data_IF_445028900020
#
_entry.id   IF_445028900020
#
_cell.length_a   1.000
_cell.length_b   1.000
_cell.length_c   1.000
_cell.angle_alpha   90.00
_cell.angle_beta   90.00
_cell.angle_gamma   90.00
#
_symmetry.space_group_name_H-M   'P 1'
#
loop_
_entity.id
_entity.type
_entity.pdbx_description
1 polymer ?
#
# COMPACT_ATOMS: atom_id res chain seq x y z
N UNK A 1 -7.92 13.23 -8.92
CA UNK A 1 -7.03 12.67 -10.18
C UNK A 1 -6.00 12.95 -11.12
N UNK A 2 -6.28 14.26 -11.74
CA UNK A 2 -5.54 15.15 -12.77
C UNK A 2 -3.63 15.55 -11.80
N UNK A 3 -4.17 15.90 -11.06
CA UNK A 3 -2.99 16.71 -10.08
C UNK A 3 -2.05 15.41 -9.61
N UNK A 4 -2.74 13.74 -8.97
CA UNK A 4 -1.95 12.82 -8.52
C UNK A 4 -1.37 12.08 -9.73
N UNK A 5 -1.55 12.05 -10.85
CA UNK A 5 -1.01 12.22 -12.07
C UNK A 5 0.50 12.77 -12.40
N UNK A 6 0.14 13.68 -12.04
CA UNK A 6 1.18 14.90 -12.56
C UNK A 6 2.34 14.87 -11.49
N UNK A 7 1.66 14.31 -10.23
CA UNK A 7 2.83 14.21 -8.99
C UNK A 7 3.63 12.69 -9.28
N UNK A 8 3.28 12.03 -9.98
CA UNK A 8 3.53 10.55 -10.75
C UNK A 8 4.06 11.12 -11.82
N UNK A 9 4.52 12.15 -12.80
CA UNK A 9 4.92 12.26 -13.68
C UNK A 9 6.79 13.21 -13.22
N UNK A 10 6.47 14.24 -12.39
CA UNK A 10 6.90 14.64 -11.60
C UNK A 10 8.39 13.99 -10.98
N UNK A 11 7.54 13.13 -9.88
CA UNK A 11 8.70 11.84 -9.21
C UNK A 11 9.64 10.77 -10.36
N UNK A 12 8.43 10.94 -11.28
CA UNK A 12 9.28 9.67 -12.75
C UNK A 12 10.01 11.02 -13.32
N UNK A 13 10.23 11.74 -13.24
CA UNK A 13 11.72 12.68 -14.25
C UNK A 13 12.79 12.53 -13.53
N UNK A 14 12.83 12.22 -11.85
CA UNK A 14 14.31 11.75 -11.31
C UNK A 14 14.58 10.12 -11.15
N UNK A 15 13.04 9.72 -10.98
CA UNK A 15 13.26 8.13 -10.05
C UNK A 15 12.63 7.49 -10.66
N UNK A 16 13.20 6.45 -11.95
CA UNK A 16 12.12 5.13 -12.54
C UNK A 16 11.97 3.96 -11.54
N UNK A 17 12.78 3.72 -10.65
CA UNK A 17 12.99 2.61 -9.88
C UNK A 17 12.08 2.53 -8.82
N UNK A 18 11.76 3.18 -8.20
CA UNK A 18 11.08 2.99 -7.00
C UNK A 18 9.12 3.05 -7.85
N UNK A 19 8.64 1.59 -7.34
CA UNK A 19 7.36 1.32 -7.51
C UNK A 19 6.31 2.49 -7.29
N UNK A 20 5.40 3.50 -7.87
CA UNK A 20 4.30 3.89 -7.60
C UNK A 20 2.84 3.08 -7.45
N UNK A 21 2.27 3.21 -6.41
CA UNK A 21 0.82 2.21 -6.37
C UNK A 21 -0.15 3.64 -5.95
N UNK A 22 -0.64 3.98 -6.98
CA UNK A 22 -1.85 4.82 -6.71
C UNK A 22 -3.11 3.28 -5.62
N UNK A 23 -3.89 4.04 -4.39
CA UNK A 23 -5.01 3.87 -4.07
C UNK A 23 -5.89 4.28 -3.72
N UNK A 24 -7.10 4.30 -3.62
CA UNK A 24 -8.28 4.52 -3.90
C UNK A 24 -9.58 4.31 -4.33
N UNK A 25 -10.42 4.75 -4.49
CA UNK A 25 -11.87 4.25 -4.78
C UNK A 25 -11.90 4.57 -6.23
N UNK A 26 -13.11 3.34 -6.48
CA UNK A 26 -13.42 3.65 -8.20
C UNK A 26 -14.18 4.53 -8.80
N UNK A 27 -15.31 4.91 -8.12
CA UNK A 27 -16.17 6.13 -8.69
C UNK A 27 -14.82 7.13 -9.16
N UNK A 28 -13.99 7.55 -8.42
CA UNK A 28 -12.69 8.83 -9.53
C UNK A 28 -12.90 8.17 -10.89
N UNK A 29 -12.05 7.30 -10.79
CA UNK A 29 -12.25 6.63 -11.93
C UNK A 29 -12.67 6.46 -13.05
N UNK A 30 -14.22 6.01 -12.75
CA UNK A 30 -15.04 5.71 -13.40
C UNK A 30 -15.47 6.87 -14.10
N UNK A 31 -15.74 8.17 -13.39
CA UNK A 31 -15.90 10.05 -13.75
C UNK A 31 -14.70 9.92 -14.56
N UNK A 32 -13.35 9.51 -14.40
CA UNK A 32 -12.92 10.15 -15.24
C UNK A 32 -12.64 9.66 -16.75
N UNK A 33 -13.61 8.23 -16.95
CA UNK A 33 -13.26 7.13 -17.96
C UNK A 33 -11.89 5.96 -17.53
N UNK A 34 -12.59 4.65 -17.63
CA UNK A 34 -11.70 3.85 -17.37
C UNK A 34 -10.54 3.75 -18.52
N UNK A 35 -11.00 3.81 -19.39
CA UNK A 35 -9.80 3.77 -20.32
C UNK A 35 -8.74 4.52 -20.48
N UNK A 36 -9.15 6.04 -20.24
CA UNK A 36 -8.56 7.24 -20.51
C UNK A 36 -7.35 7.42 -19.28
N UNK A 37 -8.47 6.51 -17.95
CA UNK A 37 -7.47 6.87 -16.62
C UNK A 37 -6.13 6.01 -16.91
N UNK A 38 -6.63 4.51 -17.26
CA UNK A 38 -5.66 3.85 -17.84
C UNK A 38 -4.27 4.25 -18.83
N UNK A 39 -4.56 4.25 -19.70
CA UNK A 39 -4.00 5.50 -20.61
C UNK A 39 -2.67 6.47 -19.54
N UNK A 40 -3.80 7.51 -18.91
CA UNK A 40 -3.09 8.35 -18.54
C UNK A 40 -1.86 8.14 -17.22
N UNK A 41 -2.43 6.81 -16.55
CA UNK A 41 -1.62 6.75 -15.16
C UNK A 41 -0.14 5.80 -15.91
N UNK A 42 -0.50 4.97 -17.33
CA UNK A 42 0.39 4.03 -17.71
C UNK A 42 1.28 4.72 -17.98
N UNK A 43 1.45 5.89 -19.18
CA UNK A 43 1.90 7.04 -19.68
C UNK A 43 2.94 7.98 -18.59
N UNK A 44 2.10 8.16 -16.90
CA UNK A 44 2.42 8.94 -16.29
C UNK A 44 3.65 8.20 -15.23
N UNK A 45 3.92 6.85 -15.63
CA UNK A 45 4.26 5.72 -14.78
C UNK A 45 4.21 5.24 -13.59
N UNK A 46 2.86 5.03 -13.59
CA UNK A 46 2.08 4.37 -13.00
C UNK A 46 2.36 2.96 -12.70
N UNK A 47 2.70 2.15 -11.36
CA UNK A 47 3.39 0.74 -11.80
C UNK A 47 1.78 -0.44 -11.32
N UNK A 48 1.15 0.23 -10.47
CA UNK A 48 -0.29 -0.75 -9.68
C UNK A 48 -1.02 0.02 -9.39
N UNK A 49 -1.83 -0.33 -8.88
CA UNK A 49 -3.58 0.16 -8.62
C UNK A 49 -4.05 -0.66 -6.62
N UNK A 50 -4.31 -0.22 -6.32
CA UNK A 50 -4.94 -0.83 -5.03
C UNK A 50 -6.44 0.21 -4.63
N UNK A 51 -7.51 -0.95 -5.16
CA UNK A 51 -9.11 -0.05 -5.32
C UNK A 51 -9.54 -0.83 -4.29
N UNK A 52 -9.98 0.00 -3.22
CA UNK A 52 -10.64 -0.24 -1.80
C UNK A 52 -12.14 -0.70 -2.02
N UNK A 53 -12.58 -0.18 -2.62
CA UNK A 53 -14.41 -0.32 -3.06
C UNK A 53 -14.69 -1.48 -4.49
N UNK A 54 -13.97 -1.97 -4.81
CA UNK A 54 -14.03 -2.99 -6.45
C UNK A 54 -13.97 -4.12 -6.36
N UNK A 55 -14.68 -4.95 -5.71
CA UNK A 55 -14.74 -6.38 -5.26
C UNK A 55 -14.30 -7.27 -6.40
N UNK A 56 -13.63 -8.75 -6.11
CA UNK A 56 -13.19 -9.89 -7.19
C UNK A 56 -14.43 -9.80 -8.63
N UNK A 57 -15.39 -9.93 -7.98
CA UNK A 57 -16.40 -10.19 -8.73
C UNK A 57 -16.92 -9.23 -9.78
N UNK A 58 -16.53 -8.00 -9.44
CA UNK A 58 -16.65 -6.91 -10.50
C UNK A 58 -15.20 -6.58 -11.49
N UNK A 59 -14.00 -7.48 -11.24
CA UNK A 59 -12.62 -7.50 -12.09
C UNK A 59 -13.02 -7.01 -13.12
N UNK A 60 -14.42 -6.95 -14.04
CA UNK A 60 -13.93 -6.42 -15.35
C UNK A 60 -14.00 -4.81 -15.83
N UNK A 61 -14.23 -4.26 -14.59
CA UNK A 61 -14.62 -2.98 -14.30
C UNK A 61 -13.32 -2.13 -14.62
N UNK A 62 -12.57 -2.87 -13.59
CA UNK A 62 -11.43 -1.87 -13.57
C UNK A 62 -10.00 -2.73 -13.84
N UNK A 63 -9.90 -4.60 -12.79
CA UNK A 63 -8.98 -4.95 -12.80
C UNK A 63 -8.27 -5.70 -14.04
N UNK A 64 -9.09 -6.34 -14.99
CA UNK A 64 -8.49 -7.27 -16.11
C UNK A 64 -8.10 -5.88 -17.01
N UNK A 65 -9.18 -4.63 -17.12
CA UNK A 65 -8.43 -3.86 -18.09
C UNK A 65 -7.02 -3.21 -17.51
N UNK A 66 -6.52 -3.17 -16.27
CA UNK A 66 -5.22 -2.30 -16.08
C UNK A 66 -4.56 -3.25 -16.09
N UNK A 67 -4.56 -4.88 -16.00
CA UNK A 67 -3.75 -5.84 -15.92
C UNK A 67 -3.41 -5.95 -17.61
N UNK A 68 -4.08 -5.59 -18.66
CA UNK A 68 -3.97 -5.35 -20.32
C UNK A 68 -3.24 -4.29 -20.42
N UNK A 69 -3.19 -3.23 -19.81
CA UNK A 69 -2.46 -2.09 -19.71
C UNK A 69 -1.24 -1.99 -19.27
N UNK A 70 -0.61 -3.19 -18.47
CA UNK A 70 0.32 -3.50 -18.13
C UNK A 70 0.73 -2.57 -16.57
N UNK A 71 -0.40 -2.44 -15.84
CA UNK A 71 -0.70 -2.17 -14.41
C UNK A 71 -1.21 -3.45 -13.49
N UNK A 72 -0.13 -3.24 -12.94
CA UNK A 72 -0.11 -4.27 -11.40
C UNK A 72 -1.68 -4.41 -10.61
N UNK A 73 -2.38 -5.49 -10.05
CA UNK A 73 -3.43 -5.23 -9.60
C UNK A 73 -2.97 -5.67 -7.74
N UNK A 74 -3.07 -4.43 -6.68
CA UNK A 74 -2.83 -5.11 -5.41
C UNK A 74 -4.01 -5.39 -5.19
N UNK A 75 -4.25 -6.41 -4.55
CA UNK A 75 -5.25 -7.15 -3.40
C UNK A 75 -5.23 -6.91 -2.37
N UNK A 76 -6.42 -6.20 -1.47
CA UNK A 76 -6.46 -6.11 -0.07
C UNK A 76 -7.38 -7.37 0.11
N UNK A 77 -5.98 -8.04 1.46
CA UNK A 77 -6.96 -9.19 2.19
C UNK A 77 -6.91 -8.73 3.40
N UNK A 78 -7.82 -9.11 4.57
CA UNK A 78 -8.08 -9.05 6.00
C UNK A 78 -8.33 -10.06 6.83
N UNK A 79 -8.38 -9.23 8.15
CA UNK A 79 -8.77 -11.17 9.00
C UNK A 79 -10.18 -11.72 8.77
N UNK A 80 -11.04 -11.11 8.12
CA UNK A 80 -12.48 -11.69 7.78
C UNK A 80 -12.45 -12.29 6.35
N UNK A 81 -10.93 -12.25 5.39
CA UNK A 81 -11.25 -12.55 4.57
C UNK A 81 -10.91 -14.65 4.81
N UNK A 82 -11.82 -15.29 4.63
CA UNK A 82 -11.81 -16.61 4.97
C UNK A 82 -11.21 -17.62 3.92
N UNK A 83 -11.09 -19.01 4.06
CA UNK A 83 -10.47 -19.86 3.41
C UNK A 83 -11.20 -19.75 2.24
N UNK A 84 -12.62 -19.62 2.18
CA UNK A 84 -13.51 -19.78 0.87
C UNK A 84 -13.54 -18.64 -0.17
N UNK A 85 -13.31 -17.39 0.46
CA UNK A 85 -12.88 -16.45 -0.12
C UNK A 85 -11.35 -15.92 -0.74
N UNK A 86 -10.48 -16.16 -0.18
CA UNK A 86 -9.24 -16.45 -0.54
C UNK A 86 -8.32 -16.22 -1.59
N UNK A 87 -9.16 -17.73 -2.24
CA UNK A 87 -8.62 -18.23 -3.50
C UNK A 87 -9.12 -16.57 -5.00
N UNK A 88 -10.59 -16.53 -4.36
CA UNK A 88 -11.26 -15.21 -5.50
C UNK A 88 -10.38 -13.87 -5.37
N UNK A 89 -9.83 -13.54 -3.45
CA UNK A 89 -9.19 -12.37 -3.46
C UNK A 89 -8.00 -12.53 -4.70
N UNK A 90 -6.99 -13.77 -4.17
CA UNK A 90 -6.23 -13.89 -4.69
C UNK A 90 -6.10 -13.90 -6.36
N UNK A 91 -7.09 -14.06 -6.87
CA UNK A 91 -7.18 -14.04 -8.28
C UNK A 91 -6.89 -13.11 -9.06
N UNK A 92 -6.62 -12.81 -9.90
CA UNK A 92 -6.14 -11.80 -10.75
C UNK A 92 -4.83 -10.69 -9.99
N UNK A 93 -4.39 -11.28 -8.37
CA UNK A 93 -3.42 -10.21 -7.84
C UNK A 93 -2.10 -10.33 -8.82
N UNK A 94 -1.67 -9.28 -8.67
CA UNK A 94 -0.07 -8.86 -9.13
C UNK A 94 0.73 -7.89 -7.58
N UNK A 95 2.22 -8.37 -8.07
CA UNK A 95 3.06 -6.93 -7.20
C UNK A 95 3.34 -7.86 -6.08
N UNK A 96 2.37 -7.46 -4.99
CA UNK A 96 1.95 -7.96 -3.90
C UNK A 96 0.45 -7.73 -3.28
N UNK A 97 0.55 -8.59 -2.00
CA UNK A 97 -0.95 -9.26 -1.14
C UNK A 97 -0.89 -7.29 -0.21
N UNK A 98 -1.80 -6.73 0.25
CA UNK A 98 -1.70 -5.76 1.07
C UNK A 98 -2.61 -6.49 2.20
N UNK A 99 -2.36 -6.97 3.19
CA UNK A 99 -2.93 -7.47 4.81
C UNK A 99 -2.91 -6.48 5.49
N UNK A 100 -4.24 -6.20 5.56
CA UNK A 100 -5.14 -5.06 6.33
C UNK A 100 -4.96 -5.63 7.76
N UNK A 101 -4.16 -4.89 8.41
CA UNK A 101 -4.00 -5.77 10.06
C UNK A 101 -4.96 -5.08 10.77
N UNK A 102 -5.98 -4.97 10.80
CA UNK A 102 -7.29 -4.26 11.98
C UNK A 102 -8.20 -5.06 12.75
N UNK A 103 -8.29 -5.20 13.59
CA UNK A 103 -9.23 -5.69 14.66
C UNK A 103 -10.39 -4.70 15.09
N UNK A 104 -11.27 -5.46 14.56
CA UNK A 104 -13.00 -4.18 14.51
C UNK A 104 -13.11 -3.07 13.82
N UNK A 105 -14.13 -2.77 13.97
CA UNK A 105 -15.38 -1.99 13.08
C UNK A 105 -14.81 -0.84 13.13
N UNK A 106 -14.21 -0.39 14.06
CA UNK A 106 -13.25 0.86 15.03
C UNK A 106 -12.14 1.23 14.16
N UNK A 107 -11.30 0.40 13.76
CA UNK A 107 -9.98 0.74 12.91
C UNK A 107 -9.15 0.91 13.93
N UNK A 108 -9.12 1.09 15.43
CA UNK A 108 -8.63 1.86 16.07
C UNK A 108 -7.31 0.93 16.87
N UNK A 109 -7.43 -0.90 17.10
CA UNK A 109 -6.49 -1.46 17.63
C UNK A 109 -5.95 -2.18 16.16
N UNK A 110 -4.48 -1.80 16.23
CA UNK A 110 -3.84 -3.15 15.63
C UNK A 110 -3.82 -4.41 16.04
N UNK A 111 -3.94 -5.55 15.36
CA UNK A 111 -3.55 -7.00 15.48
C UNK A 111 -2.17 -7.06 16.86
N UNK A 112 -2.49 -8.08 17.66
CA UNK A 112 -1.28 -8.84 18.05
C UNK A 112 -0.55 -9.17 17.33
N UNK A 113 1.30 -9.20 17.63
CA UNK A 113 2.27 -9.62 17.05
C UNK A 113 1.90 -11.27 16.21
N UNK A 114 1.71 -11.89 16.99
CA UNK A 114 1.19 -13.07 16.88
C UNK A 114 0.50 -13.68 16.15
N UNK A 115 -0.40 -12.82 15.91
CA UNK A 115 -2.15 -13.20 15.18
C UNK A 115 -1.45 -12.54 13.58
N UNK A 116 -0.79 -11.73 13.28
CA UNK A 116 -0.37 -11.10 12.45
C UNK A 116 0.64 -12.27 11.71
N UNK A 117 1.66 -12.57 12.47
CA UNK A 117 2.93 -13.76 12.03
C UNK A 117 1.54 -15.02 11.88
N UNK A 118 0.93 -15.39 12.32
CA UNK A 118 -0.18 -16.28 11.87
C UNK A 118 -1.13 -16.16 10.58
N UNK A 119 -1.54 -14.72 10.33
CA UNK A 119 -2.24 -14.90 9.04
C UNK A 119 -1.42 -14.42 8.15
N UNK A 120 -0.69 -13.66 8.00
CA UNK A 120 0.82 -13.49 6.89
C UNK A 120 1.07 -15.21 6.44
N UNK A 121 1.62 -15.90 7.61
CA UNK A 121 2.24 -17.55 7.08
C UNK A 121 0.94 -18.02 6.48
N UNK A 122 -0.28 -17.66 7.17
CA UNK A 122 -1.36 -18.65 6.01
C UNK A 122 -1.67 -18.27 4.57
N UNK A 123 -1.42 -16.51 4.46
CA UNK A 123 -1.37 -15.92 3.23
C UNK A 123 -0.17 -16.42 2.08
N UNK A 124 1.25 -16.85 2.53
CA UNK A 124 2.14 -16.95 2.24
C UNK A 124 2.25 -18.73 1.88
N UNK A 125 1.21 -19.25 2.48
CA UNK A 125 0.77 -20.66 2.45
C UNK A 125 0.05 -20.93 0.50
N UNK A 126 -0.96 -19.27 0.39
CA UNK A 126 -1.44 -19.81 -0.75
C UNK A 126 -1.83 -18.98 -1.82
N UNK A 127 -0.11 -17.97 -1.92
CA UNK A 127 0.49 -16.85 -2.75
C UNK A 127 2.16 -17.45 -2.66
N UNK A 128 2.83 -17.03 -4.10
CA UNK A 128 4.32 -16.27 -3.98
C UNK A 128 4.23 -15.38 -3.88
N UNK A 129 3.00 -14.61 -3.87
CA UNK A 129 3.38 -12.95 -3.78
C UNK A 129 3.64 -12.16 -2.22
N UNK A 130 4.34 -11.51 -2.55
CA UNK A 130 5.07 -10.83 -1.15
C UNK A 130 3.90 -10.48 -0.80
N UNK A 131 3.77 -10.14 0.85
CA UNK A 131 3.24 -10.33 1.51
C UNK A 131 3.33 -8.58 2.50
N UNK A 132 2.40 -7.84 2.22
CA UNK A 132 2.80 -6.29 2.91
C UNK A 132 1.58 -6.05 3.94
N UNK A 133 2.36 -6.07 5.13
CA UNK A 133 1.22 -5.91 5.94
C UNK A 133 1.66 -4.24 6.72
N UNK A 134 -0.20 -3.78 6.55
CA UNK A 134 -0.47 -2.14 6.84
C UNK A 134 -1.29 -2.46 7.84
N UNK A 135 -1.47 -1.09 8.51
CA UNK A 135 -2.32 -0.38 9.69
C UNK A 135 -1.45 -0.47 10.60
N UNK A 136 -1.57 0.85 11.35
CA UNK A 136 -1.01 1.48 13.23
C UNK A 136 0.29 1.08 13.31
N UNK A 137 1.02 1.18 12.05
CA UNK A 137 2.59 1.11 12.52
C UNK A 137 2.97 2.51 12.43
N UNK A 138 3.81 2.91 13.58
CA UNK A 138 3.97 4.39 14.13
C UNK A 138 5.32 4.76 14.24
N UNK A 139 6.13 3.30 14.77
CA UNK A 139 7.20 3.56 15.18
C UNK A 139 8.14 2.80 13.96
N UNK A 140 9.52 2.88 14.28
CA UNK A 140 10.67 1.52 13.36
C UNK A 140 10.99 0.67 14.18
N UNK A 141 10.54 0.44 15.53
CA UNK A 141 10.43 -0.94 16.15
C UNK A 141 9.17 -1.85 15.86
N UNK A 142 8.16 -0.94 15.50
CA UNK A 142 7.02 -1.80 15.23
C UNK A 142 7.10 -1.79 13.59
N UNK A 143 7.75 -1.03 12.72
CA UNK A 143 7.93 -1.87 11.67
C UNK A 143 9.19 -3.03 11.50
N UNK A 144 9.76 -3.22 12.39
CA UNK A 144 10.91 -3.94 12.47
C UNK A 144 10.42 -5.39 12.79
N UNK A 145 8.89 -5.17 13.31
CA UNK A 145 8.15 -6.39 14.15
C UNK A 145 7.37 -6.94 13.08
N UNK A 146 7.09 -5.99 12.07
CA UNK A 146 6.50 -6.80 11.07
C UNK A 146 7.36 -7.22 10.17
N UNK A 147 8.49 -6.78 9.86
CA UNK A 147 9.77 -6.92 8.84
C UNK A 147 10.34 -8.07 9.75
N UNK A 148 10.10 -9.28 10.29
CA UNK A 148 10.64 -10.17 10.96
C UNK A 148 9.07 -11.20 10.13
N UNK A 149 8.08 -11.20 9.96
CA UNK A 149 7.15 -12.00 9.32
C UNK A 149 6.82 -11.76 8.16
N UNK A 150 6.51 -10.52 7.36
CA UNK A 150 6.23 -10.01 6.15
C UNK A 150 7.28 -9.31 5.62
N UNK A 151 7.08 -9.49 4.13
CA UNK A 151 7.74 -8.89 3.10
C UNK A 151 8.00 -7.27 3.01
N UNK A 152 6.88 -6.65 3.47
CA UNK A 152 7.33 -5.18 3.41
C UNK A 152 5.93 -4.90 4.64
N UNK A 153 6.13 -3.59 4.98
CA UNK A 153 4.94 -2.70 5.92
C UNK A 153 4.80 -1.53 5.29
N UNK A 154 3.56 -0.93 5.36
CA UNK A 154 2.89 -0.24 4.83
C UNK A 154 2.37 0.87 6.29
N UNK A 155 3.34 1.96 6.34
CA UNK A 155 3.17 2.91 6.97
C UNK A 155 2.36 4.50 6.76
N UNK A 156 0.90 4.70 6.54
CA UNK A 156 0.71 5.91 6.16
C UNK A 156 0.26 7.17 7.40
N UNK A 157 -0.60 6.71 8.47
CA UNK A 157 -0.88 7.81 9.32
C UNK A 157 0.49 8.56 9.76
N UNK A 158 1.31 8.00 10.94
CA UNK A 158 2.44 8.32 10.90
C UNK A 158 3.23 9.31 10.08
N UNK A 159 3.24 9.44 8.97
CA UNK A 159 4.09 10.15 8.01
C UNK A 159 3.30 11.50 7.49
N UNK A 160 1.69 11.05 7.62
CA UNK A 160 1.11 11.85 7.57
C UNK A 160 0.80 13.13 8.65
N UNK A 161 1.03 12.25 9.62
CA UNK A 161 1.46 13.22 11.00
C UNK A 161 2.17 14.15 11.47
N UNK A 162 3.61 13.78 10.76
CA UNK A 162 4.90 14.07 10.64
C UNK A 162 4.57 15.54 9.93
N UNK A 163 3.83 15.41 8.82
CA UNK A 163 3.72 16.29 7.64
C UNK A 163 2.66 17.36 8.71
N UNK A 164 1.65 17.08 9.14
CA UNK A 164 0.90 17.73 9.53
C UNK A 164 1.61 18.47 10.85
N UNK A 165 2.07 17.87 11.92
CA UNK A 165 2.63 18.59 13.01
C UNK A 165 3.71 19.69 12.56
N UNK A 166 4.20 19.47 11.58
CA UNK A 166 5.37 19.83 10.64
C UNK A 166 4.80 21.31 10.01
N UNK A 167 3.31 21.82 10.28
CA UNK A 167 3.02 22.72 9.43
C UNK A 167 2.79 23.81 10.90
N UNK A 168 2.95 24.94 10.15
CA UNK A 168 2.60 26.51 11.11
C UNK A 168 0.92 26.37 10.96
N UNK A 169 0.77 27.96 12.08
CA UNK A 169 -0.84 28.09 12.21
C UNK A 169 -1.65 28.52 10.73
N UNK A 170 -0.90 28.56 10.07
CA UNK A 170 -1.38 29.51 8.23
C UNK A 170 -1.24 27.77 7.54
N UNK A 171 -0.96 26.58 8.00
CA UNK A 171 -1.09 25.24 7.15
C UNK A 171 0.43 25.59 6.26
N UNK A 172 1.31 26.41 6.24
CA UNK A 172 2.06 26.43 5.47
C UNK A 172 3.56 25.75 6.17
N UNK A 173 4.32 24.70 5.36
CA UNK A 173 5.92 24.11 5.74
C UNK A 173 6.49 24.84 6.80
N UNK A 174 7.12 24.41 7.88
CA UNK A 174 8.11 24.93 8.87
C UNK A 174 9.64 24.37 7.66
N UNK A 175 10.89 25.08 8.13
CA UNK A 175 12.00 24.91 7.82
C UNK A 175 12.15 23.59 8.37
N UNK A 176 12.65 22.42 7.44
CA UNK A 176 13.59 20.87 7.95
C UNK A 176 11.90 20.36 7.85
N UNK A 177 10.95 20.55 7.67
CA UNK A 177 9.81 19.45 7.23
C UNK A 177 10.00 18.03 6.36
N UNK A 178 10.53 18.66 5.28
CA UNK A 178 10.64 17.71 4.38
C UNK A 178 11.96 16.55 4.97
N UNK A 179 12.89 17.26 5.35
CA UNK A 179 14.13 16.34 5.87
C UNK A 179 13.62 15.52 7.01
N UNK A 180 12.92 16.18 7.73
CA UNK A 180 12.53 15.49 8.77
C UNK A 180 11.55 13.97 9.03
N UNK A 181 10.62 14.30 7.34
CA UNK A 181 9.55 13.54 7.09
C UNK A 181 10.46 12.16 6.11
N UNK A 182 11.54 12.22 5.03
CA UNK A 182 12.39 11.73 5.05
C UNK A 182 13.24 10.71 5.78
N UNK A 183 13.90 11.74 7.15
CA UNK A 183 14.24 10.78 8.02
C UNK A 183 13.71 9.75 8.56
N UNK A 184 12.70 10.18 8.95
CA UNK A 184 11.73 9.27 9.59
C UNK A 184 11.11 7.95 8.64
N UNK A 185 10.89 8.39 7.34
CA UNK A 185 10.79 7.20 6.40
C UNK A 185 12.37 6.23 6.67
N UNK A 186 13.46 7.06 6.19
CA UNK A 186 15.12 6.34 6.52
C UNK A 186 14.57 5.45 7.44
N UNK A 187 14.49 5.70 8.92
CA UNK A 187 14.31 5.18 9.87
C UNK A 187 13.49 3.76 10.23
N UNK A 188 11.86 4.12 9.68
CA UNK A 188 10.77 3.12 9.48
C UNK A 188 11.57 1.39 8.17
N UNK A 189 12.12 2.39 7.41
CA UNK A 189 12.70 1.98 6.15
C UNK A 189 14.27 0.87 6.56
N UNK A 190 14.63 1.46 7.65
CA UNK A 190 16.15 0.73 8.57
C UNK A 190 15.53 -0.47 9.34
N UNK A 191 14.44 -0.13 10.26
CA UNK A 191 13.76 -1.14 10.94
C UNK A 191 13.12 -2.45 10.47
N UNK A 192 12.68 -2.05 8.95
CA UNK A 192 12.38 -3.74 7.98
C UNK A 192 13.40 -4.23 7.81
N UNK A 193 14.36 -3.33 7.13
CA UNK A 193 15.38 -4.40 6.55
C UNK A 193 16.87 -5.28 7.55
N UNK A 194 16.33 -4.52 8.91
CA UNK A 194 17.47 -4.93 10.02
C UNK A 194 16.43 -6.16 10.20
N UNK A 195 15.51 -6.05 10.41
CA UNK A 195 14.70 -7.76 10.59
C UNK A 195 14.82 -8.40 9.81
N UNK A 196 14.84 -7.99 8.29
CA UNK A 196 14.92 -9.43 8.00
C UNK A 196 16.17 -10.34 7.42
N UNK A 197 17.37 -9.64 8.64
CA UNK A 197 18.60 -10.36 7.94
C UNK A 197 19.08 -11.33 9.00
N UNK A 198 18.14 -11.78 10.05
CA UNK A 198 18.10 -13.38 10.97
C UNK A 198 17.15 -14.14 10.41
N UNK A 199 16.71 -14.42 9.49
CA UNK A 199 16.03 -15.62 8.21
C UNK A 199 16.66 -16.19 7.26
N UNK A 200 17.69 -16.29 7.58
CA UNK A 200 18.56 -17.53 6.37
C UNK A 200 19.02 -18.45 7.51
#
# INVERSE_FOLDING_TARGET
MRKTLDLVRAFRASDDGTPIILMGYYNPIYIYGVEAFLTDAKTAGVDGLIMVDLPPEEDSELCLPAIEAGIRWIRLATPTTDEARLPMVLNNAGGFVYYVSILGITGTAAMPEDATREAVAYLKSHTDLPIVVGFGIKTPEMAAAIGRNADGAAVGTAIVDRVYNGLDADDRPKPGLVEGVLDFVGELAAGVRGAGVHGQ
#
